data_IF_434095401421
#
_entry.id   IF_434095401421
#
_cell.length_a   1.000
_cell.length_b   1.000
_cell.length_c   1.000
_cell.angle_alpha   90.00
_cell.angle_beta   90.00
_cell.angle_gamma   90.00
#
_symmetry.space_group_name_H-M   'P 1'
#
loop_
_entity.id
_entity.type
_entity.pdbx_description
1 polymer ?
#
# COMPACT_ATOMS: atom_id res chain seq x y z
N UNK A 1 8.83 10.23 -13.06
CA UNK A 1 9.29 10.77 -11.76
C UNK A 1 10.25 9.74 -11.67
N UNK A 2 11.19 10.05 -10.80
CA UNK A 2 12.41 9.28 -10.45
C UNK A 2 12.18 8.45 -9.39
N UNK A 3 12.51 7.32 -9.15
CA UNK A 3 12.40 6.36 -8.28
C UNK A 3 13.26 6.67 -7.14
N UNK A 4 12.90 6.74 -5.53
CA UNK A 4 14.21 6.80 -4.87
C UNK A 4 14.36 5.80 -4.15
N UNK A 5 15.31 4.97 -4.27
CA UNK A 5 15.76 3.56 -3.94
C UNK A 5 15.85 3.56 -2.07
N UNK A 6 15.96 4.58 -1.42
CA UNK A 6 16.26 4.51 -0.37
C UNK A 6 15.39 4.66 0.54
N UNK A 7 13.85 5.39 0.39
CA UNK A 7 13.06 5.72 0.13
C UNK A 7 12.33 4.10 0.23
N UNK A 8 12.24 3.99 -0.80
CA UNK A 8 11.29 2.51 -1.21
C UNK A 8 12.06 1.07 -0.26
N UNK A 9 13.12 1.54 -0.02
CA UNK A 9 13.80 0.37 0.56
C UNK A 9 13.49 0.57 2.33
N UNK A 10 13.44 1.85 2.39
CA UNK A 10 12.85 2.17 4.56
C UNK A 10 10.94 1.79 3.84
N UNK A 11 10.48 1.85 3.33
CA UNK A 11 9.25 1.50 3.35
C UNK A 11 9.10 0.05 3.02
N UNK A 12 10.11 -0.56 2.52
CA UNK A 12 9.57 -2.04 2.74
C UNK A 12 9.81 -2.73 3.43
N UNK A 13 11.01 -2.12 4.43
CA UNK A 13 11.70 -2.47 5.80
C UNK A 13 10.70 -2.20 6.51
N UNK A 14 10.16 -1.13 7.01
CA UNK A 14 8.71 -1.05 7.89
C UNK A 14 7.39 -1.36 7.75
N UNK A 15 7.21 -2.22 6.37
CA UNK A 15 6.34 -2.61 6.09
C UNK A 15 6.37 -4.44 6.10
N UNK A 16 7.69 -4.58 6.86
CA UNK A 16 7.97 -6.40 7.30
C UNK A 16 8.09 -7.00 5.59
N UNK A 17 8.47 -6.92 4.72
CA UNK A 17 8.95 -7.17 3.72
C UNK A 17 9.94 -8.04 3.82
N UNK A 18 9.92 -9.20 3.51
CA UNK A 18 11.10 -10.18 3.61
C UNK A 18 10.94 -11.59 2.90
N UNK A 19 12.01 -12.40 3.08
CA UNK A 19 11.63 -13.69 2.50
C UNK A 19 11.22 -14.35 3.30
N UNK A 20 9.98 -15.20 2.36
CA UNK A 20 9.44 -16.76 2.38
C UNK A 20 7.84 -16.05 2.96
N UNK A 21 7.51 -14.70 2.98
CA UNK A 21 6.05 -14.09 3.35
C UNK A 21 5.14 -14.17 2.23
N UNK A 22 3.99 -14.19 2.19
CA UNK A 22 2.72 -13.86 1.30
C UNK A 22 1.95 -12.10 0.75
N UNK A 23 2.29 -11.29 0.38
CA UNK A 23 2.44 -9.81 0.19
C UNK A 23 1.15 -9.57 -0.74
N UNK A 24 0.33 -9.01 0.00
CA UNK A 24 -0.94 -8.59 -1.08
C UNK A 24 -0.39 -6.76 -1.28
N UNK A 25 -0.24 -6.39 -2.58
CA UNK A 25 -0.07 -5.06 -2.83
C UNK A 25 -1.73 -4.32 -3.68
N UNK A 26 -1.57 -3.18 -2.87
CA UNK A 26 -3.55 -2.86 -2.71
C UNK A 26 -2.79 -1.87 -3.92
N UNK A 27 -4.01 -1.44 -4.63
CA UNK A 27 -3.75 -1.15 -5.68
C UNK A 27 -2.52 -0.53 -6.56
N UNK A 28 -2.12 -2.04 -6.80
CA UNK A 28 -0.57 -1.88 -6.98
C UNK A 28 -0.35 -1.51 -8.83
N UNK A 29 -1.33 -0.89 -9.44
CA UNK A 29 -0.96 -0.02 -10.71
C UNK A 29 -0.63 -1.51 -11.58
N UNK A 30 0.62 -0.86 -12.09
CA UNK A 30 1.30 -1.46 -13.41
C UNK A 30 2.48 -2.53 -12.72
N UNK A 31 2.55 -2.18 -10.85
CA UNK A 31 3.51 -3.34 -10.29
C UNK A 31 4.69 -2.86 -9.95
N UNK A 32 4.69 -1.40 -9.64
CA UNK A 32 5.59 -0.55 -9.68
C UNK A 32 6.39 -1.14 -8.28
N UNK A 33 6.10 -1.95 -7.20
CA UNK A 33 6.96 -2.56 -6.41
C UNK A 33 7.26 -4.26 -6.60
N UNK A 34 6.95 -4.84 -7.50
CA UNK A 34 6.71 -6.25 -7.76
C UNK A 34 8.52 -6.63 -8.16
N UNK A 35 9.40 -6.05 -8.71
CA UNK A 35 10.53 -6.06 -8.60
C UNK A 35 11.14 -6.09 -7.74
N UNK A 36 10.92 -5.34 -6.48
CA UNK A 36 11.09 -4.64 -5.09
C UNK A 36 11.03 -6.25 -4.27
N UNK A 37 9.59 -6.82 -4.12
CA UNK A 37 9.27 -7.77 -3.40
C UNK A 37 9.90 -8.80 -3.74
N UNK A 38 9.91 -9.06 -4.95
CA UNK A 38 10.79 -10.71 -5.88
C UNK A 38 11.86 -10.61 -5.54
N UNK A 39 13.13 -8.94 -4.91
CA UNK A 39 14.62 -9.15 -4.84
C UNK A 39 14.73 -9.63 -3.74
N UNK A 40 13.47 -9.60 -2.57
CA UNK A 40 13.39 -9.90 -1.02
C UNK A 40 13.13 -10.98 -0.94
N UNK A 41 13.01 -11.85 -1.85
CA UNK A 41 12.56 -13.86 -1.49
C UNK A 41 10.55 -13.59 -1.21
N UNK A 42 10.10 -12.78 -1.33
CA UNK A 42 8.92 -13.45 -0.87
C UNK A 42 8.71 -14.68 -1.36
N UNK A 43 7.35 -15.29 -0.83
CA UNK A 43 6.93 -16.53 -1.19
C UNK A 43 5.59 -16.32 -2.65
N UNK A 44 5.22 -15.04 -1.91
CA UNK A 44 3.87 -14.88 -3.13
C UNK A 44 3.38 -13.40 -3.05
N UNK A 45 3.14 -13.01 -4.30
CA UNK A 45 2.75 -11.36 -4.66
C UNK A 45 1.08 -11.25 -5.23
N UNK A 46 0.21 -10.97 -4.68
CA UNK A 46 -0.63 -11.03 -4.76
C UNK A 46 -0.95 -9.01 -5.66
N UNK A 47 -1.69 -8.86 -6.53
CA UNK A 47 -1.58 -7.16 -6.88
C UNK A 47 -3.19 -7.40 -7.09
N UNK A 48 -3.60 -6.37 -6.76
CA UNK A 48 -5.42 -6.01 -7.12
C UNK A 48 -5.12 -4.95 -7.45
N UNK A 49 -5.55 -4.48 -8.86
CA UNK A 49 -6.36 -2.83 -8.89
C UNK A 49 -7.87 -2.85 -9.79
N UNK A 50 -8.48 -1.68 -8.97
CA UNK A 50 -9.72 -1.71 -9.52
C UNK A 50 -9.65 -1.27 -11.33
N UNK A 51 -8.92 -0.23 -11.76
CA UNK A 51 -8.29 -0.04 -13.33
C UNK A 51 -8.09 -1.36 -14.20
N UNK A 52 -9.07 -2.04 -15.16
CA UNK A 52 -8.98 -3.04 -16.04
C UNK A 52 -7.46 -2.52 -16.78
N UNK A 53 -7.15 -1.50 -17.45
CA UNK A 53 -5.89 -1.59 -18.03
C UNK A 53 -4.36 -1.41 -16.97
N UNK A 54 -5.08 -0.91 -15.80
CA UNK A 54 -3.53 -0.65 -15.01
C UNK A 54 -3.04 -2.73 -14.21
N UNK A 55 -4.18 -3.64 -14.25
CA UNK A 55 -4.11 -4.65 -14.22
C UNK A 55 -3.84 -5.25 -15.14
N UNK A 56 -4.12 -5.46 -16.50
CA UNK A 56 -3.98 -5.62 -17.44
C UNK A 56 -2.12 -5.67 -17.38
N UNK A 57 -1.59 -4.35 -17.38
CA UNK A 57 -0.32 -3.96 -17.57
C UNK A 57 0.60 -4.61 -17.10
N UNK A 58 -0.01 -4.36 -15.58
CA UNK A 58 0.84 -5.41 -14.64
C UNK A 58 0.93 -7.04 -14.81
N UNK A 59 -0.62 -7.24 -15.29
CA UNK A 59 -0.23 -9.18 -15.19
C UNK A 59 0.66 -9.70 -16.34
N UNK A 60 1.05 -8.27 -17.87
CA UNK A 60 1.70 -8.74 -19.10
C UNK A 60 2.81 -8.32 -18.34
N UNK A 61 3.08 -7.61 -17.62
CA UNK A 61 5.20 -7.00 -17.22
C UNK A 61 5.13 -8.26 -16.44
N UNK A 62 4.42 -9.23 -15.38
CA UNK A 62 4.46 -9.53 -13.87
C UNK A 62 4.17 -10.82 -14.64
N UNK A 63 4.03 -11.96 -15.54
CA UNK A 63 3.32 -12.79 -15.49
C UNK A 63 3.40 -14.25 -14.31
N UNK A 64 4.21 -13.93 -13.18
CA UNK A 64 4.68 -14.66 -12.59
C UNK A 64 3.87 -14.33 -10.81
N UNK A 65 3.12 -13.09 -11.09
CA UNK A 65 2.32 -12.20 -9.82
C UNK A 65 1.09 -12.55 -10.28
N UNK A 66 0.52 -13.11 -9.07
CA UNK A 66 -1.29 -13.14 -9.49
C UNK A 66 -1.39 -11.19 -9.11
N UNK A 67 -1.84 -11.19 -10.07
CA UNK A 67 -3.00 -9.65 -10.43
C UNK A 67 -4.14 -9.94 -10.73
N UNK A 68 -5.12 -8.98 -9.64
CA UNK A 68 -6.63 -9.04 -10.10
C UNK A 68 -7.16 -7.99 -10.25
N UNK A 69 -8.38 -7.88 -11.15
CA UNK A 69 -8.82 -6.90 -11.26
C UNK A 69 -10.05 -6.66 -10.31
N UNK A 70 -10.27 -5.64 -9.64
CA UNK A 70 -11.36 -5.67 -8.58
C UNK A 70 -10.79 -4.62 -7.51
N UNK A 71 -12.08 -4.62 -6.98
CA UNK A 71 -12.06 -3.75 -5.84
C UNK A 71 -11.42 -4.62 -4.22
N UNK A 72 -10.47 -3.79 -3.67
CA UNK A 72 -10.03 -4.71 -2.62
C UNK A 72 -11.28 -4.62 -1.69
N UNK A 73 -12.43 -3.97 -1.15
CA UNK A 73 -13.00 -3.77 -0.21
C UNK A 73 -14.24 -4.67 -0.14
N UNK A 74 -14.35 -5.19 -1.70
CA UNK A 74 -15.69 -5.90 -2.31
C UNK A 74 -15.01 -8.09 -2.65
N UNK A 75 -13.81 -7.63 -3.35
CA UNK A 75 -13.47 -8.91 -3.59
C UNK A 75 -13.44 -10.03 -2.57
N UNK A 76 -13.88 -11.00 -3.05
CA UNK A 76 -13.69 -12.22 -2.32
C UNK A 76 -12.85 -12.84 -2.31
N UNK A 77 -11.73 -12.33 -1.14
CA UNK A 77 -10.07 -13.36 -0.92
C UNK A 77 -10.69 -14.69 -0.14
N UNK A 78 -10.11 -15.27 -0.19
CA UNK A 78 -9.80 -16.56 0.47
C UNK A 78 -9.32 -16.88 1.08
N UNK A 79 -8.20 -15.83 1.60
CA UNK A 79 -7.04 -15.88 2.37
C UNK A 79 -6.70 -14.59 2.84
N UNK A 80 -5.67 -14.82 4.08
CA UNK A 80 -5.15 -13.50 4.44
C UNK A 80 -3.55 -13.75 4.20
N UNK A 81 -2.94 -12.53 4.81
CA UNK A 81 -1.47 -11.91 4.28
C UNK A 81 -0.50 -11.81 4.73
N UNK A 82 0.77 -11.99 4.98
CA UNK A 82 1.66 -11.77 5.86
C UNK A 82 1.97 -10.22 5.93
N UNK A 83 1.54 -9.56 4.65
CA UNK A 83 1.88 -7.78 4.77
C UNK A 83 1.11 -7.35 3.50
N UNK A 84 0.06 -6.33 3.92
CA UNK A 84 -0.02 -5.73 3.21
C UNK A 84 0.21 -4.43 2.86
N UNK A 85 0.39 -4.01 1.28
CA UNK A 85 0.99 -2.54 1.28
C UNK A 85 0.06 -1.73 0.08
N UNK A 86 -0.36 -0.71 0.87
CA UNK A 86 -1.01 0.53 0.42
C UNK A 86 0.27 1.49 -0.49
N UNK A 87 0.84 1.79 -1.46
CA UNK A 87 1.72 2.29 -1.99
C UNK A 87 1.26 3.37 -3.17
N UNK A 88 1.44 4.64 -3.02
CA UNK A 88 1.32 5.90 -3.48
C UNK A 88 -0.59 5.60 -4.06
N UNK A 89 -1.58 5.24 -3.30
CA UNK A 89 -2.83 5.23 -3.60
C UNK A 89 -3.49 5.22 -2.44
N UNK A 90 -3.49 5.51 -0.82
CA UNK A 90 -4.27 5.83 -0.16
C UNK A 90 -4.81 7.01 -0.35
N UNK A 91 -4.83 8.04 -0.61
CA UNK A 91 -5.96 9.25 -1.53
C UNK A 91 -6.98 9.15 -2.11
N UNK A 92 -6.84 7.77 -3.08
CA UNK A 92 -7.66 7.54 -3.94
C UNK A 92 -8.78 6.77 -3.14
N UNK A 93 -8.82 6.48 -1.70
CA UNK A 93 -10.00 5.54 -1.61
C UNK A 93 -11.08 6.28 -0.54
N UNK A 94 -12.13 6.64 -0.64
CA UNK A 94 -12.80 7.56 0.13
C UNK A 94 -13.17 7.38 1.37
N UNK A 95 -13.62 6.35 1.70
CA UNK A 95 -13.76 6.05 2.98
C UNK A 95 -12.48 5.10 3.97
N UNK A 96 -11.72 6.16 4.36
CA UNK A 96 -10.08 5.10 4.87
C UNK A 96 -10.60 4.60 6.25
N UNK A 97 -11.49 4.55 7.27
CA UNK A 97 -11.53 4.00 8.06
C UNK A 97 -12.38 2.63 8.00
N UNK A 98 -13.15 2.28 6.65
CA UNK A 98 -13.64 0.79 5.88
C UNK A 98 -12.76 0.37 5.31
N UNK A 99 -11.79 1.22 4.28
CA UNK A 99 -10.67 0.37 3.73
C UNK A 99 -9.52 0.29 5.12
N UNK A 100 -9.38 0.68 6.06
CA UNK A 100 -8.05 -0.29 7.08
C UNK A 100 -9.23 -1.32 7.54
N UNK A 101 -10.31 -1.55 7.71
CA UNK A 101 -11.09 -2.50 8.43
C UNK A 101 -11.10 -3.43 7.65
N UNK A 102 -11.02 -3.62 6.41
CA UNK A 102 -11.60 -4.24 5.09
C UNK A 102 -10.00 -4.96 5.19
N UNK A 103 -8.52 -3.95 5.15
CA UNK A 103 -7.43 -4.63 4.98
C UNK A 103 -6.91 -5.42 6.40
N UNK A 104 -7.55 -4.82 7.36
CA UNK A 104 -7.27 -5.80 8.58
C UNK A 104 -7.88 -7.34 8.64
N UNK A 105 -9.04 -7.16 8.13
CA UNK A 105 -9.30 -8.37 7.95
C UNK A 105 -8.34 -9.35 6.84
N UNK A 106 -7.73 -9.13 5.93
CA UNK A 106 -6.96 -9.86 4.87
C UNK A 106 -5.50 -9.54 5.62
N UNK A 107 -5.30 -8.99 6.54
CA UNK A 107 -3.78 -9.02 7.34
C UNK A 107 -4.18 -10.43 8.40
N UNK A 108 -2.82 -11.26 8.42
CA UNK A 108 -2.81 -12.22 9.39
C UNK A 108 -2.73 -11.74 10.67
N UNK A 109 -3.27 -12.08 11.75
CA UNK A 109 -2.55 -12.15 12.79
C UNK A 109 -1.45 -11.70 13.10
N UNK A 110 -0.78 -10.62 13.62
CA UNK A 110 0.85 -10.98 13.94
C UNK A 110 1.67 -10.69 12.25
N UNK A 111 0.95 -10.45 10.95
CA UNK A 111 1.11 -9.98 9.80
C UNK A 111 1.50 -8.16 10.07
N UNK A 112 1.80 -7.48 8.80
CA UNK A 112 1.62 -5.93 8.48
C UNK A 112 1.14 -5.54 7.74
N UNK A 113 0.64 -4.43 7.95
CA UNK A 113 -0.15 -3.50 7.41
C UNK A 113 0.57 -2.30 7.15
N UNK A 114 1.17 -1.51 5.78
CA UNK A 114 2.08 -0.43 5.41
C UNK A 114 1.25 0.63 4.55
N UNK A 115 0.94 1.64 5.07
CA UNK A 115 -0.20 2.75 4.17
C UNK A 115 1.93 3.99 3.68
N UNK A 116 1.89 3.88 2.47
CA UNK A 116 2.93 4.77 2.08
C UNK A 116 2.90 5.50 1.35
N UNK A 117 3.71 6.69 1.15
CA UNK A 117 3.83 7.32 -0.35
C UNK A 117 5.09 7.67 -0.12
N UNK A 118 6.05 7.15 -1.63
CA UNK A 118 7.16 7.95 -1.97
C UNK A 118 7.85 9.70 -1.89
N UNK A 119 6.75 10.33 -1.73
CA UNK A 119 7.12 11.45 -1.49
C UNK A 119 6.46 12.38 -0.14
N UNK A 120 6.93 13.40 0.11
CA UNK A 120 6.02 14.12 1.41
C UNK A 120 4.97 14.19 1.34
N UNK A 121 3.72 14.31 2.21
CA UNK A 121 2.30 15.46 2.32
C UNK A 121 2.61 16.61 1.83
N UNK A 122 3.42 17.37 2.18
CA UNK A 122 3.72 18.74 1.16
C UNK A 122 4.33 18.55 -0.09
N UNK A 123 4.57 17.78 -0.45
CA UNK A 123 4.91 17.37 -2.09
C UNK A 123 3.81 16.84 -2.48
N UNK A 124 3.27 16.20 -2.35
CA UNK A 124 1.67 15.45 -2.48
C UNK A 124 0.65 16.19 -2.80
N UNK A 125 0.73 17.56 -2.05
CA UNK A 125 -0.66 18.21 -2.14
C UNK A 125 -0.28 18.92 -3.19
N UNK A 126 1.06 19.78 -3.46
CA UNK A 126 1.97 20.59 -4.09
C UNK A 126 1.55 19.99 -5.60
N UNK A 127 1.86 18.88 -5.95
CA UNK A 127 1.89 18.07 -7.20
C UNK A 127 -0.07 18.00 -7.59
N UNK A 128 -0.58 17.63 -6.72
CA UNK A 128 -2.00 17.77 -6.98
C UNK A 128 -2.76 19.33 -6.94
N UNK A 129 -2.11 19.99 -7.09
CA UNK A 129 -2.38 21.49 -7.29
C UNK A 129 -2.74 21.78 -8.54
N UNK A 130 -4.06 22.44 -9.09
CA UNK A 130 -4.40 22.23 -10.06
C UNK A 130 -6.34 21.88 -10.36
N UNK A 131 -5.90 21.35 -12.02
CA UNK A 131 -7.40 20.73 -12.63
C UNK A 131 -7.16 19.32 -11.61
N UNK A 132 -6.49 18.72 -11.51
CA UNK A 132 -6.42 17.43 -10.54
C UNK A 132 -6.23 17.78 -9.05
N UNK A 133 -6.23 18.79 -8.49
CA UNK A 133 -6.68 18.72 -7.16
C UNK A 133 -7.87 18.41 -6.83
N UNK A 134 -9.25 18.97 -8.02
CA UNK A 134 -10.52 19.06 -7.45
C UNK A 134 -10.83 17.20 -7.39
N UNK A 135 -10.68 16.13 -7.35
CA UNK A 135 -10.54 15.13 -7.56
C UNK A 135 -10.12 13.94 -6.76
N UNK A 136 -8.57 14.75 -6.26
CA UNK A 136 -8.34 13.72 -5.07
C UNK A 136 -8.15 14.40 -4.10
N UNK A 137 -7.91 13.86 -2.90
CA UNK A 137 -7.80 13.74 -1.66
C UNK A 137 -6.33 14.01 -1.13
N UNK A 138 -6.51 15.03 -0.10
CA UNK A 138 -4.86 15.07 0.31
C UNK A 138 -4.74 13.77 1.57
N UNK A 139 -3.82 13.62 1.06
CA UNK A 139 -2.99 12.21 2.09
C UNK A 139 -3.67 12.67 3.71
N UNK A 140 -3.88 12.10 4.38
CA UNK A 140 -4.73 11.89 5.78
C UNK A 140 -3.36 12.64 6.82
N UNK A 141 -2.94 13.07 7.84
CA UNK A 141 -2.07 13.32 8.45
C UNK A 141 -2.01 12.18 9.22
N UNK A 142 -0.69 11.97 9.36
CA UNK A 142 0.08 10.62 10.03
C UNK A 142 -0.40 9.88 11.52
N UNK A 143 -0.79 11.04 12.39
CA UNK A 143 -1.50 10.46 13.22
C UNK A 143 -2.93 10.01 13.57
N UNK A 144 -3.24 10.74 12.61
CA UNK A 144 -5.25 10.72 11.91
C UNK A 144 -4.82 9.14 11.56
N UNK A 145 -4.28 9.12 10.44
CA UNK A 145 -3.92 7.19 9.78
C UNK A 145 -4.03 6.50 11.05
N UNK A 146 -2.70 6.78 11.67
CA UNK A 146 -2.45 5.54 12.97
C UNK A 146 -3.65 5.38 14.21
N UNK A 147 -4.70 6.74 14.49
CA UNK A 147 -5.75 6.57 14.82
C UNK A 147 -6.68 5.46 14.22
N UNK A 148 -6.87 5.03 12.98
CA UNK A 148 -7.65 4.73 12.77
C UNK A 148 -6.84 3.14 12.08
N UNK A 149 -5.62 2.92 12.44
CA UNK A 149 -5.12 1.43 12.49
C UNK A 149 -5.22 1.04 14.13
N UNK A 150 -5.17 2.10 14.90
CA UNK A 150 -5.38 1.80 15.80
C UNK A 150 -6.19 0.44 16.81
N UNK A 151 -7.38 0.46 15.72
CA UNK A 151 -8.76 -0.89 16.39
C UNK A 151 -8.22 -2.00 16.26
N UNK A 152 -7.16 -2.19 14.86
CA UNK A 152 -6.72 -3.60 14.62
C UNK A 152 -5.22 -3.29 14.50
N UNK A 153 -4.63 -2.58 14.57
CA UNK A 153 -2.94 -2.88 14.91
C UNK A 153 -2.33 -2.42 16.04
N UNK A 154 -1.02 -2.59 16.31
CA UNK A 154 -0.30 -2.04 17.04
C UNK A 154 0.83 -1.23 16.68
N UNK A 155 0.63 0.28 16.16
CA UNK A 155 1.10 1.06 14.98
C UNK A 155 3.16 0.94 15.82
N UNK A 156 3.79 0.88 15.05
CA UNK A 156 5.29 1.34 15.57
C UNK A 156 5.50 2.17 14.41
N UNK A 157 5.19 2.63 13.44
CA UNK A 157 5.86 3.65 12.02
C UNK A 157 4.82 4.36 11.88
N UNK A 158 5.23 5.57 12.25
CA UNK A 158 4.81 7.01 11.75
C UNK A 158 5.35 7.88 11.58
N UNK A 159 5.89 7.98 10.11
CA UNK A 159 7.05 9.05 9.05
C UNK A 159 5.50 9.91 8.78
N UNK A 160 6.15 11.00 8.46
CA UNK A 160 5.78 12.25 8.03
C UNK A 160 7.29 13.73 7.72
N UNK A 161 7.57 13.44 6.79
CA UNK A 161 9.07 14.12 6.54
C UNK A 161 8.64 14.75 4.91
N UNK A 162 10.10 15.33 5.05
CA UNK A 162 10.07 16.13 3.35
C UNK A 162 10.27 14.87 2.52
N UNK A 163 10.98 13.83 2.72
CA UNK A 163 10.87 12.90 1.64
C UNK A 163 9.79 11.40 1.10
N UNK A 164 9.19 11.27 2.65
CA UNK A 164 8.37 10.49 2.48
C UNK A 164 7.35 10.31 3.76
N UNK A 165 5.77 9.67 3.49
CA UNK A 165 4.91 9.04 4.42
C UNK A 165 5.00 8.08 4.67
N UNK A 166 4.61 7.27 5.86
CA UNK A 166 4.69 5.93 6.21
C UNK A 166 3.64 6.07 7.35
N UNK A 167 2.66 5.09 7.27
CA UNK A 167 2.05 4.86 9.28
C UNK A 167 1.92 2.66 8.95
N UNK A 168 2.46 2.07 9.44
CA UNK A 168 2.71 0.97 9.91
C UNK A 168 2.46 0.29 11.02
N UNK A 169 2.17 -0.38 11.25
CA UNK A 169 1.66 -1.16 12.23
C UNK A 169 1.13 -3.09 12.46
N UNK A 170 1.60 -3.48 13.07
CA UNK A 170 1.18 -5.13 13.28
C UNK A 170 0.17 -5.43 13.83
N UNK A 171 -0.86 -6.59 13.30
CA UNK A 171 -2.12 -6.67 12.86
C UNK A 171 -2.47 -7.54 14.95
N UNK A 172 -3.01 -7.20 15.32
CA UNK A 172 -3.67 -7.47 16.77
C UNK A 172 -3.77 -9.43 16.91
#
# INVERSE_FOLDING_TARGET
MIRNEDVIRTILDNGGIHDGIDVLDVACGTGVLFPDYASRGVASVTGIDIAPEMARRAQEKFPNVNVICGDVESYPFNRQFDAVMVYNAFPHFPEPERLIGRLAELTKPGGRLSVAHGMSRAMLAHHHSGAASKVSIDLMDEHDLAALFATWFDVDVMISDDRMYQVAGTRK
#
